data_IF_200444349083
#
_entry.id   IF_200444349083
#
_cell.length_a   1.000
_cell.length_b   1.000
_cell.length_c   1.000
_cell.angle_alpha   90.00
_cell.angle_beta   90.00
_cell.angle_gamma   90.00
#
_symmetry.space_group_name_H-M   'P 1'
#
loop_
_entity.id
_entity.type
_entity.pdbx_description
1 polymer ?
#
# COMPACT_ATOMS: atom_id res chain seq x y z
N UNK A 1 -35.54 -6.06 0.67
CA UNK A 1 -35.31 -7.07 0.06
C UNK A 1 -34.26 -7.96 1.27
N UNK A 2 -35.28 -9.07 1.80
CA UNK A 2 -34.93 -9.72 2.60
C UNK A 2 -33.64 -11.23 2.03
N UNK A 3 -33.04 -11.47 2.32
CA UNK A 3 -31.68 -12.62 1.80
C UNK A 3 -32.41 -14.12 1.72
N UNK A 4 -32.37 -14.62 0.74
CA UNK A 4 -32.90 -16.27 0.85
C UNK A 4 -32.85 -17.13 1.62
N UNK A 5 -31.94 -16.88 2.40
CA UNK A 5 -30.80 -17.63 3.55
C UNK A 5 -30.89 -16.61 5.03
N UNK A 6 -31.71 -16.81 6.04
CA UNK A 6 -31.35 -16.41 7.19
C UNK A 6 -30.03 -16.13 7.97
N UNK A 7 -28.88 -15.12 6.86
CA UNK A 7 -27.83 -15.46 7.64
C UNK A 7 -27.84 -14.47 8.93
N UNK A 8 -27.46 -14.82 9.80
CA UNK A 8 -27.57 -13.60 11.33
C UNK A 8 -26.06 -13.10 11.06
N UNK A 9 -25.27 -13.53 10.52
CA UNK A 9 -24.13 -12.88 10.28
C UNK A 9 -22.89 -12.49 9.03
N UNK A 10 -22.60 -11.50 9.14
CA UNK A 10 -22.62 -10.66 7.50
C UNK A 10 -21.36 -11.67 6.55
N UNK A 11 -22.00 -11.88 5.62
CA UNK A 11 -21.40 -12.95 4.57
C UNK A 11 -20.04 -11.81 4.17
N UNK A 12 -19.85 -10.88 4.39
CA UNK A 12 -18.56 -10.04 3.48
C UNK A 12 -17.84 -9.76 4.86
N UNK A 13 -15.97 -10.63 4.54
CA UNK A 13 -15.14 -10.56 5.27
C UNK A 13 -14.51 -9.00 4.78
N UNK A 14 -15.24 -7.85 5.63
CA UNK A 14 -14.09 -6.61 5.27
C UNK A 14 -12.30 -6.35 5.40
N UNK A 15 -11.83 -6.53 4.22
CA UNK A 15 -10.20 -6.00 4.55
C UNK A 15 -10.05 -4.90 5.10
N UNK A 16 -8.79 -5.40 5.69
CA UNK A 16 -7.85 -4.52 6.90
C UNK A 16 -7.74 -2.89 6.17
N UNK A 17 -8.09 -2.37 5.01
CA UNK A 17 -8.32 -0.98 4.82
C UNK A 17 -9.98 -0.13 5.07
N UNK A 18 -10.37 -1.29 5.95
CA UNK A 18 -11.78 -1.28 6.45
C UNK A 18 -11.47 0.08 7.46
N UNK A 19 -10.47 -0.10 7.97
CA UNK A 19 -10.07 0.94 8.95
C UNK A 19 -9.76 2.35 8.81
N UNK A 20 -9.45 2.80 7.64
CA UNK A 20 -9.74 4.05 6.76
C UNK A 20 -10.80 4.95 7.29
N UNK A 21 -12.24 4.30 7.06
CA UNK A 21 -13.20 4.53 6.58
C UNK A 21 -14.08 4.39 7.70
N UNK A 22 -14.39 5.77 7.90
CA UNK A 22 -15.06 5.97 8.95
C UNK A 22 -16.94 6.23 8.78
N UNK A 23 -17.06 6.65 7.72
CA UNK A 23 -18.37 7.14 7.42
C UNK A 23 -19.35 6.07 6.48
N UNK A 24 -20.58 5.91 7.02
CA UNK A 24 -21.67 5.49 6.17
C UNK A 24 -22.11 6.32 5.07
N UNK A 25 -22.14 6.01 3.45
CA UNK A 25 -22.25 7.08 2.40
C UNK A 25 -22.58 6.23 1.03
N UNK A 26 -23.77 7.17 0.62
CA UNK A 26 -24.58 6.83 -1.05
C UNK A 26 -23.06 6.33 -1.60
N UNK A 27 -23.42 5.34 -2.26
CA UNK A 27 -23.03 4.42 -3.42
C UNK A 27 -22.21 5.48 -4.37
N UNK A 28 -22.86 6.78 -4.88
CA UNK A 28 -22.23 7.46 -5.64
C UNK A 28 -21.13 8.10 -5.00
N UNK A 29 -21.01 8.42 -3.42
CA UNK A 29 -20.38 9.01 -3.14
C UNK A 29 -19.05 8.29 -2.90
N UNK A 30 -19.38 6.55 -2.89
CA UNK A 30 -17.95 5.89 -2.82
C UNK A 30 -17.48 5.50 -4.63
N UNK A 31 -18.28 5.67 -4.87
CA UNK A 31 -17.93 5.68 -6.91
C UNK A 31 -17.20 6.87 -6.76
N UNK A 32 -17.13 8.16 -6.48
CA UNK A 32 -16.72 9.74 -6.59
C UNK A 32 -15.10 9.12 -5.88
N UNK A 33 -15.30 8.30 -5.01
CA UNK A 33 -14.00 7.86 -3.91
C UNK A 33 -12.90 7.13 -5.04
N UNK A 34 -13.84 5.51 -5.61
CA UNK A 34 -12.52 4.85 -6.10
C UNK A 34 -12.09 5.48 -7.57
N UNK A 35 -12.75 6.40 -8.13
CA UNK A 35 -12.31 7.08 -8.81
C UNK A 35 -11.34 8.32 -8.73
N UNK A 36 -11.03 8.47 -7.90
CA UNK A 36 -10.27 9.74 -7.26
C UNK A 36 -10.99 11.16 -6.98
N UNK A 37 -12.33 11.56 -7.29
CA UNK A 37 -12.71 12.65 -7.21
C UNK A 37 -13.21 13.16 -5.76
N UNK A 38 -13.11 12.33 -5.12
CA UNK A 38 -13.02 12.55 -3.75
C UNK A 38 -12.25 11.60 -2.72
N UNK A 39 -12.17 12.21 -1.55
CA UNK A 39 -11.03 11.61 -0.64
C UNK A 39 -12.44 10.94 0.40
N UNK A 40 -12.64 9.55 0.72
CA UNK A 40 -13.52 10.02 1.80
C UNK A 40 -12.53 8.65 3.41
N UNK A 41 -11.18 8.72 3.05
CA UNK A 41 -10.21 8.04 3.70
C UNK A 41 -10.37 8.85 5.26
N UNK A 42 -10.43 8.54 6.57
CA UNK A 42 -10.08 9.59 7.36
C UNK A 42 -8.81 10.46 7.27
N UNK A 43 -8.31 11.28 8.33
CA UNK A 43 -7.25 11.64 8.66
C UNK A 43 -5.96 10.29 9.21
N UNK A 44 -6.34 9.49 9.40
CA UNK A 44 -5.65 8.51 9.68
C UNK A 44 -4.32 8.10 8.66
N UNK A 45 -3.00 8.57 9.22
CA UNK A 45 -1.94 8.22 8.46
C UNK A 45 -1.82 6.64 8.32
N UNK A 46 -2.38 6.34 6.46
CA UNK A 46 -2.00 5.26 6.49
C UNK A 46 -1.04 4.58 5.40
N UNK A 47 0.15 3.78 6.76
CA UNK A 47 1.60 3.70 6.38
C UNK A 47 1.37 2.88 4.99
N UNK A 48 2.58 2.66 4.44
CA UNK A 48 2.66 1.37 3.34
C UNK A 48 2.14 -0.14 3.88
N UNK A 49 1.83 -0.33 2.79
CA UNK A 49 0.82 -1.74 3.38
C UNK A 49 2.33 -3.25 3.57
N UNK A 50 3.17 -2.99 3.56
CA UNK A 50 4.47 -3.95 3.95
C UNK A 50 4.71 -3.40 5.50
N UNK A 51 4.62 -1.78 5.54
CA UNK A 51 4.44 -1.46 7.07
C UNK A 51 3.87 -1.93 7.99
N UNK A 52 2.19 -2.01 7.77
CA UNK A 52 1.48 -1.99 8.36
C UNK A 52 0.94 -3.78 9.11
N UNK A 53 1.58 -4.45 7.51
CA UNK A 53 1.68 -5.88 7.51
C UNK A 53 3.28 -6.14 8.81
N UNK A 54 4.62 -5.57 8.71
CA UNK A 54 5.41 -5.74 9.35
C UNK A 54 4.58 -5.23 10.95
N UNK A 55 4.22 -4.27 11.38
CA UNK A 55 3.49 -3.97 12.36
C UNK A 55 2.64 -4.72 13.25
N UNK A 56 2.08 -5.25 12.34
CA UNK A 56 1.25 -6.81 12.79
C UNK A 56 2.26 -7.67 13.52
N UNK A 57 3.00 -8.01 12.81
CA UNK A 57 3.92 -8.96 13.09
C UNK A 57 4.85 -8.92 14.36
N UNK A 58 5.28 -7.56 14.08
CA UNK A 58 6.02 -7.29 15.51
C UNK A 58 5.40 -7.00 16.68
N UNK A 59 3.77 -6.76 16.67
CA UNK A 59 2.74 -6.85 17.88
C UNK A 59 2.51 -8.11 18.34
N UNK A 60 2.66 -9.56 17.07
CA UNK A 60 1.83 -10.41 17.63
C UNK A 60 3.57 -11.41 18.06
N UNK A 61 4.64 -10.94 17.93
CA UNK A 61 5.81 -11.28 18.64
C UNK A 61 5.88 -11.06 19.95
N UNK A 62 5.91 -9.55 20.04
CA UNK A 62 5.67 -9.05 21.56
C UNK A 62 4.84 -9.69 22.15
N UNK A 63 3.55 -9.84 21.77
CA UNK A 63 2.58 -11.27 22.70
C UNK A 63 2.58 -12.04 23.27
N UNK A 64 3.70 -12.91 22.20
CA UNK A 64 4.10 -14.08 22.28
C UNK A 64 4.92 -14.32 23.29
N UNK A 65 5.93 -13.63 23.78
CA UNK A 65 6.85 -12.98 24.23
C UNK A 65 6.42 -13.44 25.90
N UNK A 66 5.50 -11.97 25.81
CA UNK A 66 4.81 -11.59 26.95
C UNK A 66 3.96 -13.21 27.61
N UNK A 67 3.79 -13.49 26.90
CA UNK A 67 2.86 -15.35 27.46
C UNK A 67 3.84 -15.79 28.13
N UNK A 68 5.01 -16.06 27.44
CA UNK A 68 6.37 -16.89 28.11
C UNK A 68 7.02 -16.14 29.11
N UNK A 69 6.65 -15.33 29.60
CA UNK A 69 7.57 -14.37 30.36
C UNK A 69 7.64 -14.87 32.14
N UNK A 70 7.13 -15.59 32.58
CA UNK A 70 7.16 -16.34 33.98
C UNK A 70 7.68 -17.48 34.01
N UNK A 71 7.34 -18.25 32.51
CA UNK A 71 8.12 -19.13 32.50
C UNK A 71 8.13 -19.95 31.01
N UNK A 72 9.43 -19.90 30.31
CA UNK A 72 9.39 -20.69 29.38
C UNK A 72 10.05 -21.67 28.85
N UNK A 73 9.55 -22.74 28.12
CA UNK A 73 10.06 -23.99 27.51
C UNK A 73 11.36 -24.03 26.39
N UNK A 74 12.22 -24.69 26.27
CA UNK A 74 13.55 -25.02 25.59
C UNK A 74 12.69 -24.75 23.73
N UNK A 75 11.76 -25.59 23.36
CA UNK A 75 10.57 -25.52 22.21
C UNK A 75 10.13 -23.95 21.87
N UNK A 76 9.54 -23.29 22.80
CA UNK A 76 8.85 -22.02 22.71
C UNK A 76 10.26 -20.80 22.54
N UNK A 77 11.06 -20.91 23.28
CA UNK A 77 12.31 -20.39 23.35
C UNK A 77 12.81 -20.39 21.93
N UNK A 78 13.16 -21.66 20.97
CA UNK A 78 13.60 -21.89 19.92
C UNK A 78 12.62 -21.10 18.74
N UNK A 79 11.24 -21.19 19.10
CA UNK A 79 10.07 -21.09 18.28
C UNK A 79 10.28 -19.05 18.47
N UNK A 80 10.45 -18.51 19.51
CA UNK A 80 10.59 -16.99 19.15
C UNK A 80 11.91 -16.04 18.82
N UNK A 81 13.12 -17.43 19.01
CA UNK A 81 14.15 -16.96 18.15
C UNK A 81 14.34 -17.31 17.20
N UNK A 82 13.46 -18.06 16.30
CA UNK A 82 13.43 -18.23 14.65
C UNK A 82 12.24 -17.04 14.55
N UNK A 83 11.41 -16.82 14.85
CA UNK A 83 10.55 -15.98 14.55
C UNK A 83 11.19 -14.46 14.29
N UNK A 84 11.96 -14.14 15.46
CA UNK A 84 12.86 -13.02 15.50
C UNK A 84 13.91 -13.14 14.17
N UNK A 85 14.57 -13.80 14.19
CA UNK A 85 15.71 -13.85 13.45
C UNK A 85 15.01 -13.70 11.83
N UNK A 86 13.63 -14.55 11.83
CA UNK A 86 13.15 -14.54 10.05
C UNK A 86 12.65 -12.83 9.98
N UNK A 87 11.88 -12.40 10.86
CA UNK A 87 11.62 -10.70 11.05
C UNK A 87 12.48 -10.01 10.75
N UNK A 88 13.75 -10.32 11.57
CA UNK A 88 15.14 -9.06 10.78
C UNK A 88 15.74 -9.69 9.74
N UNK A 89 15.99 -10.62 9.20
CA UNK A 89 16.56 -11.05 7.97
C UNK A 89 15.35 -10.33 6.96
N UNK A 90 13.82 -10.52 6.99
CA UNK A 90 12.59 -9.69 6.47
C UNK A 90 13.40 -8.68 6.28
N UNK A 91 13.32 -7.78 7.43
CA UNK A 91 13.02 -6.09 7.75
C UNK A 91 14.78 -5.98 6.37
N UNK A 92 16.05 -6.64 7.10
CA UNK A 92 17.15 -6.38 5.94
C UNK A 92 17.09 -6.51 4.84
N UNK A 93 16.12 -7.16 4.45
CA UNK A 93 16.08 -7.54 3.11
C UNK A 93 15.89 -6.36 2.28
N UNK A 94 14.38 -5.81 2.80
CA UNK A 94 13.67 -4.97 2.51
C UNK A 94 14.57 -3.14 1.97
N UNK A 95 15.70 -3.25 3.41
CA UNK A 95 16.49 -2.07 3.35
C UNK A 95 17.73 -2.29 2.13
N UNK A 96 17.64 -3.10 2.07
CA UNK A 96 18.86 -3.92 0.65
C UNK A 96 18.31 -3.83 -0.35
N UNK A 97 17.08 -3.77 -0.46
CA UNK A 97 16.11 -3.50 -1.82
C UNK A 97 15.58 -1.94 -2.12
N UNK A 98 15.36 -1.03 -0.68
CA UNK A 98 15.56 0.20 -1.04
C UNK A 98 16.50 0.48 -2.14
N UNK A 99 17.98 1.05 -2.35
CA UNK A 99 18.91 1.56 -3.12
C UNK A 99 18.54 1.17 -4.15
N UNK A 100 18.29 -0.28 -4.70
CA UNK A 100 17.78 -0.43 -6.42
C UNK A 100 16.72 -0.41 -6.69
N UNK A 101 15.23 0.24 -6.01
CA UNK A 101 14.51 0.32 -6.45
C UNK A 101 14.75 1.85 -6.76
N UNK A 102 15.33 3.00 -5.81
CA UNK A 102 15.98 3.81 -6.01
C UNK A 102 16.37 4.61 -7.37
N UNK A 103 17.53 3.49 -7.42
CA UNK A 103 18.24 4.12 -8.40
C UNK A 103 18.08 3.16 -9.92
N UNK A 104 16.49 2.02 -10.10
CA UNK A 104 16.30 2.02 -11.13
C UNK A 104 14.53 3.26 -11.34
N UNK A 105 13.92 3.93 -10.16
CA UNK A 105 13.19 4.42 -10.41
C UNK A 105 14.15 6.00 -11.17
N UNK A 106 15.45 6.79 -10.31
CA UNK A 106 15.71 7.31 -10.73
C UNK A 106 16.45 7.35 -12.68
N UNK A 107 17.06 6.40 -13.21
CA UNK A 107 17.08 5.94 -14.67
C UNK A 107 16.09 6.22 -15.38
N UNK A 108 14.62 5.79 -14.53
CA UNK A 108 13.07 5.58 -15.55
C UNK A 108 12.75 7.35 -15.31
N UNK A 109 12.73 7.74 -14.41
CA UNK A 109 12.30 9.48 -14.37
C UNK A 109 13.35 10.49 -14.99
N UNK A 110 14.68 9.84 -15.51
CA UNK A 110 15.92 10.58 -16.39
C UNK A 110 15.64 10.26 -17.76
N UNK A 111 15.09 9.16 -18.05
CA UNK A 111 14.68 8.69 -19.75
C UNK A 111 13.51 9.25 -20.16
N UNK A 112 12.56 9.62 -18.34
CA UNK A 112 11.25 9.83 -19.41
C UNK A 112 10.95 11.47 -19.63
N UNK A 113 12.10 11.81 -18.39
CA UNK A 113 12.37 13.60 -18.80
C UNK A 113 12.93 13.89 -20.34
N UNK A 114 13.91 12.88 -20.50
CA UNK A 114 14.72 13.09 -21.77
C UNK A 114 13.64 12.92 -23.15
N UNK A 115 13.03 11.78 -22.84
CA UNK A 115 11.82 11.84 -24.36
C UNK A 115 10.77 13.00 -24.13
N UNK A 116 10.52 13.43 -22.93
CA UNK A 116 9.59 14.71 -22.91
C UNK A 116 10.00 15.61 -23.51
N UNK A 117 11.26 16.19 -23.31
CA UNK A 117 12.11 17.51 -24.00
C UNK A 117 12.33 17.26 -25.61
N UNK A 118 12.54 15.75 -25.47
CA UNK A 118 12.63 15.55 -26.77
C UNK A 118 11.48 15.88 -28.08
N UNK A 119 10.35 15.39 -27.90
CA UNK A 119 9.09 15.42 -28.65
C UNK A 119 8.68 17.19 -28.12
N UNK A 120 9.05 18.04 -27.45
CA UNK A 120 8.72 19.14 -26.80
C UNK A 120 9.22 20.13 -28.03
N UNK A 121 10.51 19.42 -27.87
CA UNK A 121 11.27 20.50 -29.31
C UNK A 121 10.79 20.04 -30.70
N UNK A 122 10.71 18.73 -31.11
CA UNK A 122 9.79 18.26 -32.35
C UNK A 122 8.96 19.39 -32.54
N UNK A 123 8.14 19.37 -31.45
CA UNK A 123 6.69 20.17 -31.72
C UNK A 123 6.76 21.85 -32.09
N UNK A 124 7.34 22.02 -30.73
CA UNK A 124 7.64 23.66 -31.40
C UNK A 124 8.79 23.66 -32.49
N UNK A 125 9.32 22.79 -33.07
CA UNK A 125 9.87 23.12 -34.57
C UNK A 125 8.85 22.82 -35.81
N UNK A 126 7.18 22.06 -35.81
CA UNK A 126 6.55 22.51 -36.19
C UNK A 126 5.70 23.63 -36.82
N UNK A 127 5.71 24.26 -37.86
CA UNK A 127 4.74 25.16 -38.23
C UNK A 127 3.96 24.44 -38.92
N UNK A 128 2.45 25.21 -38.50
CA UNK A 128 1.14 25.53 -38.92
C UNK A 128 1.16 25.87 -40.80
N UNK A 129 0.35 25.66 -41.83
CA UNK A 129 0.23 26.40 -42.77
C UNK A 129 -0.81 27.04 -42.16
N UNK A 130 -0.52 28.56 -42.90
CA UNK A 130 -1.52 29.72 -42.78
C UNK A 130 -2.76 29.21 -43.18
N UNK A 131 -4.06 29.74 -42.35
CA UNK A 131 -5.08 29.30 -42.73
C UNK A 131 -5.91 30.35 -44.23
N UNK A 132 -6.03 29.27 -45.36
CA UNK A 132 -6.88 30.05 -46.91
C UNK A 132 -7.53 30.50 -46.13
N UNK A 133 -7.58 31.79 -46.03
CA UNK A 133 -8.93 32.73 -46.37
C UNK A 133 -9.71 33.21 -47.65
N UNK A 134 -11.07 32.55 -47.64
CA UNK A 134 -11.89 32.99 -49.07
C UNK A 134 -12.03 34.23 -48.66
#
# INVERSE_FOLDING_TARGET
MTPAHKLEAVAICPGPNLAYFSKVVPLRTMVDHIYGRISLLNTAERPHMFIKELMLYVQYLAREIAEVREAMTTKQHRYIETFRSNLLSGIRYYEELLPVIQQHAQGQVHRFRAELEHFAAEVRGMTAPEPVIA
#
